data_IF_287041855489
#
_entry.id   IF_287041855489
#
_cell.length_a   1.000
_cell.length_b   1.000
_cell.length_c   1.000
_cell.angle_alpha   90.00
_cell.angle_beta   90.00
_cell.angle_gamma   90.00
#
_symmetry.space_group_name_H-M   'P 1'
#
loop_
_entity.id
_entity.type
_entity.pdbx_description
1 polymer ?
#
# COMPACT_ATOMS: atom_id res chain seq x y z
N UNK A 1 -11.09 -2.71 -8.20
CA UNK A 1 -11.95 -3.20 -7.07
C UNK A 1 -11.03 -4.16 -6.47
N UNK A 2 -10.04 -4.94 -7.02
CA UNK A 2 -9.80 -6.00 -5.85
C UNK A 2 -8.49 -6.10 -5.17
N UNK A 3 -7.48 -5.23 -5.60
CA UNK A 3 -6.33 -4.65 -4.41
C UNK A 3 -7.23 -4.27 -3.27
N UNK A 4 -8.27 -3.17 -3.56
CA UNK A 4 -8.82 -2.75 -1.88
C UNK A 4 -10.18 -3.65 -1.44
N UNK A 5 -10.28 -4.36 -2.03
CA UNK A 5 -10.93 -5.81 -1.47
C UNK A 5 -9.96 -6.91 -0.34
N UNK A 6 -8.85 -7.28 -0.98
CA UNK A 6 -7.95 -7.78 -0.38
C UNK A 6 -7.66 -7.13 1.14
N UNK A 7 -6.68 -5.84 0.81
CA UNK A 7 -6.78 -4.67 1.85
C UNK A 7 -7.45 -4.62 2.58
N UNK A 8 -8.79 -4.13 2.65
CA UNK A 8 -9.76 -4.55 4.14
C UNK A 8 -10.04 -5.26 4.71
N UNK A 9 -9.69 -7.02 4.26
CA UNK A 9 -9.95 -7.65 4.76
C UNK A 9 -8.92 -8.28 5.97
N UNK A 10 -7.76 -7.44 6.36
CA UNK A 10 -6.98 -7.17 7.40
C UNK A 10 -6.32 -8.69 7.86
N UNK A 11 -6.11 -10.03 7.07
CA UNK A 11 -6.23 -11.07 6.82
C UNK A 11 -4.75 -11.27 7.52
N UNK A 12 -3.51 -10.63 6.77
CA UNK A 12 -2.48 -10.42 7.54
C UNK A 12 -1.57 -9.68 8.21
N UNK A 13 -2.19 -8.46 7.72
CA UNK A 13 -1.70 -7.28 8.50
C UNK A 13 -2.44 -6.11 8.10
N UNK A 14 -3.23 -5.18 9.08
CA UNK A 14 -3.70 -3.94 8.91
C UNK A 14 -3.07 -2.76 8.05
N UNK A 15 -1.84 -3.03 7.63
CA UNK A 15 -0.71 -1.94 7.29
C UNK A 15 -0.32 -3.18 5.83
N UNK A 16 -0.87 -3.81 5.37
CA UNK A 16 -0.58 -4.55 4.18
C UNK A 16 -0.04 -3.76 2.89
N UNK A 17 -0.95 -2.33 2.94
CA UNK A 17 -0.30 -1.44 1.89
C UNK A 17 1.14 -0.84 1.99
N UNK A 18 1.69 -1.07 3.15
CA UNK A 18 2.97 -0.88 2.87
C UNK A 18 3.77 -1.99 2.37
N UNK A 19 3.86 -2.96 2.70
CA UNK A 19 4.24 -4.47 2.47
C UNK A 19 3.82 -4.00 0.50
N UNK A 20 2.90 -4.02 -0.04
CA UNK A 20 2.61 -3.62 -1.73
C UNK A 20 3.24 -2.49 -2.25
N UNK A 21 3.67 -1.56 -1.27
CA UNK A 21 4.35 -0.67 -1.81
C UNK A 21 6.20 -1.20 -1.44
N UNK A 22 6.22 -1.80 -0.68
CA UNK A 22 7.70 -2.15 -0.65
C UNK A 22 7.60 -3.42 -2.21
N UNK A 23 6.74 -4.47 -2.01
CA UNK A 23 7.05 -5.47 -3.23
C UNK A 23 7.30 -4.53 -4.65
N UNK A 24 6.32 -3.27 -4.71
CA UNK A 24 6.83 -2.39 -6.38
C UNK A 24 8.06 -2.19 -6.10
N UNK A 25 8.67 -1.25 -5.48
CA UNK A 25 9.81 -0.81 -4.89
C UNK A 25 10.96 -2.13 -5.15
N UNK A 26 11.14 -3.28 -4.99
CA UNK A 26 11.68 -4.29 -4.64
C UNK A 26 11.79 -5.40 -6.04
N UNK A 27 11.00 -5.08 -6.73
CA UNK A 27 10.78 -5.62 -8.11
C UNK A 27 11.67 -4.62 -9.21
N UNK A 28 11.52 -3.26 -8.44
CA UNK A 28 12.43 -2.66 -9.85
C UNK A 28 13.62 -1.70 -9.15
N UNK A 29 14.04 -2.33 -7.89
CA UNK A 29 15.53 -1.95 -7.66
C UNK A 29 16.38 -2.03 -8.30
N UNK A 30 16.58 -3.18 -9.13
CA UNK A 30 18.07 -3.34 -9.72
C UNK A 30 18.37 -2.22 -10.86
N UNK A 31 16.82 -1.63 -11.55
CA UNK A 31 16.76 -0.52 -12.78
C UNK A 31 16.94 0.76 -11.73
N UNK A 32 16.40 0.94 -10.55
CA UNK A 32 16.36 2.22 -9.90
C UNK A 32 17.82 2.47 -9.43
N UNK A 33 18.66 1.80 -8.74
CA UNK A 33 19.66 1.63 -8.42
C UNK A 33 21.14 1.54 -9.49
N UNK A 34 20.61 0.80 -10.51
CA UNK A 34 21.60 0.94 -11.69
C UNK A 34 21.73 1.87 -12.74
N UNK A 35 20.20 2.63 -12.92
CA UNK A 35 20.26 4.01 -13.43
C UNK A 35 20.67 4.80 -12.66
N UNK A 36 21.00 4.52 -11.21
CA UNK A 36 21.29 5.65 -10.57
C UNK A 36 20.54 7.05 -10.24
N UNK A 37 19.23 6.71 -10.28
CA UNK A 37 17.88 7.54 -10.22
C UNK A 37 18.12 8.61 -9.29
N UNK A 38 18.18 9.86 -9.20
CA UNK A 38 17.73 10.86 -8.38
C UNK A 38 16.07 11.12 -8.20
N UNK A 39 15.63 11.67 -7.31
CA UNK A 39 14.42 12.31 -6.62
C UNK A 39 13.89 12.21 -7.40
N UNK A 40 13.59 13.59 -8.31
CA UNK A 40 12.82 14.04 -9.76
C UNK A 40 12.51 12.65 -10.66
N UNK A 41 13.95 11.64 -10.94
CA UNK A 41 14.20 10.69 -12.26
C UNK A 41 13.34 9.43 -11.48
N UNK A 42 12.94 9.15 -10.06
CA UNK A 42 12.39 8.23 -9.65
C UNK A 42 11.16 8.28 -9.55
N UNK A 43 10.65 9.88 -9.24
CA UNK A 43 9.25 9.96 -9.27
C UNK A 43 8.73 9.64 -10.12
N UNK A 44 8.78 10.05 -11.49
CA UNK A 44 8.78 10.31 -12.77
C UNK A 44 8.96 8.59 -13.09
N UNK A 45 9.26 7.55 -12.91
CA UNK A 45 9.92 6.56 -13.08
C UNK A 45 8.75 5.56 -12.56
N UNK A 46 7.98 5.89 -10.73
CA UNK A 46 7.22 5.28 -10.15
C UNK A 46 5.72 5.99 -10.83
N UNK A 47 5.66 7.00 -11.25
CA UNK A 47 4.67 7.67 -12.28
C UNK A 47 4.03 7.19 -13.43
N UNK A 48 5.45 6.95 -14.05
CA UNK A 48 5.30 5.73 -15.45
C UNK A 48 4.66 4.52 -15.23
N UNK A 49 5.00 3.76 -13.79
CA UNK A 49 4.12 2.20 -13.36
C UNK A 49 2.69 2.00 -13.40
N UNK A 50 1.95 3.83 -13.12
CA UNK A 50 0.62 4.14 -13.24
C UNK A 50 0.01 3.34 -14.41
N UNK A 51 -0.93 1.99 -14.57
CA UNK A 51 -1.37 1.33 -15.76
C UNK A 51 -0.76 0.53 -15.44
N UNK A 52 0.41 0.10 -15.30
CA UNK A 52 1.40 -0.99 -16.01
C UNK A 52 1.23 -1.66 -14.49
N UNK A 53 1.21 -1.35 -13.49
CA UNK A 53 1.26 -2.89 -12.51
C UNK A 53 0.03 -3.70 -12.68
N UNK A 54 0.94 -5.12 -12.83
CA UNK A 54 -0.12 -6.64 -12.71
C UNK A 54 -0.35 -6.56 -11.30
N UNK A 55 -1.56 -6.55 -11.20
CA UNK A 55 -1.22 -6.54 -8.93
C UNK A 55 -1.55 -8.09 -8.17
N UNK A 56 -1.88 -9.37 -9.50
CA UNK A 56 -1.80 -10.72 -8.50
C UNK A 56 0.03 -10.86 -8.23
N UNK A 57 0.95 -10.54 -9.24
CA UNK A 57 2.34 -10.76 -8.28
C UNK A 57 2.52 -10.38 -7.64
N UNK A 58 2.30 -8.89 -7.51
CA UNK A 58 2.58 -7.94 -6.57
C UNK A 58 2.03 -8.33 -5.14
N UNK A 59 0.27 -8.29 -5.12
CA UNK A 59 0.00 -8.92 -3.79
C UNK A 59 0.71 -10.23 -3.07
N UNK A 60 0.82 -10.98 -4.00
CA UNK A 60 1.38 -12.49 -3.35
C UNK A 60 3.36 -12.16 -2.85
N UNK A 61 3.40 -11.05 -3.71
CA UNK A 61 5.01 -10.66 -3.21
C UNK A 61 5.03 -9.94 -1.94
N UNK A 62 3.34 -9.15 -1.50
CA UNK A 62 3.22 -8.60 -0.93
C UNK A 62 2.86 -9.21 0.42
N UNK A 63 2.15 -10.34 0.47
CA UNK A 63 2.16 -11.26 1.51
C UNK A 63 2.99 -11.88 1.92
N UNK A 64 3.88 -12.73 1.03
CA UNK A 64 4.97 -13.02 1.48
C UNK A 64 5.96 -12.27 1.94
N UNK A 65 6.48 -11.06 1.85
CA UNK A 65 7.02 -10.07 2.68
C UNK A 65 6.50 -9.97 3.79
N UNK A 66 5.01 -9.85 4.12
CA UNK A 66 4.65 -9.44 5.36
C UNK A 66 4.89 -10.64 6.32
N UNK A 67 4.38 -11.79 5.64
CA UNK A 67 4.95 -13.20 6.25
C UNK A 67 6.17 -13.41 6.88
N UNK A 68 7.31 -12.99 6.00
CA UNK A 68 8.47 -13.32 5.88
C UNK A 68 9.46 -11.85 6.75
N UNK A 69 8.48 -10.94 7.23
CA UNK A 69 8.96 -9.93 8.33
C UNK A 69 8.51 -9.94 9.77
N UNK A 70 7.15 -10.76 10.21
CA UNK A 70 7.03 -11.36 11.40
C UNK A 70 6.19 -9.90 12.00
N UNK A 71 6.76 -10.00 13.28
CA UNK A 71 7.08 -9.54 14.39
C UNK A 71 8.35 -7.95 14.21
N UNK A 72 8.92 -8.38 13.87
CA UNK A 72 10.15 -7.16 13.01
C UNK A 72 9.33 -6.60 12.19
N UNK A 73 8.49 -7.12 11.52
CA UNK A 73 8.30 -5.88 10.43
C UNK A 73 6.95 -4.78 11.03
N UNK A 74 5.81 -5.90 11.64
CA UNK A 74 5.35 -4.97 12.94
C UNK A 74 5.71 -3.96 13.35
N UNK A 75 6.84 -4.66 14.39
CA UNK A 75 7.88 -3.49 15.21
C UNK A 75 8.42 -2.18 14.01
N UNK A 76 8.82 -2.55 12.69
CA UNK A 76 9.13 -1.00 12.20
C UNK A 76 8.43 -0.23 11.31
N UNK A 77 7.13 -0.48 11.95
CA UNK A 77 5.29 0.24 11.55
C UNK A 77 5.91 1.35 12.40
N UNK A 78 5.89 3.00 11.98
CA UNK A 78 5.43 3.77 13.20
C UNK A 78 4.31 3.97 14.13
N UNK A 79 4.25 4.56 15.29
CA UNK A 79 2.94 5.07 15.75
C UNK A 79 2.44 5.49 15.09
N UNK A 80 0.81 5.71 14.83
CA UNK A 80 0.12 6.39 14.12
C UNK A 80 0.04 6.35 12.88
N UNK A 81 0.89 5.19 12.33
CA UNK A 81 0.58 5.20 10.69
C UNK A 81 -1.02 4.08 10.43
N UNK A 82 -1.34 5.08 9.42
CA UNK A 82 -3.04 5.21 9.03
C UNK A 82 -3.01 2.93 8.85
N UNK A 83 -3.95 2.47 9.33
CA UNK A 83 -4.65 1.23 8.61
C UNK A 83 -4.38 1.01 7.11
N UNK A 84 -4.69 0.20 6.24
CA UNK A 84 -5.62 0.67 4.79
C UNK A 84 -7.26 0.42 5.36
N UNK A 85 -8.05 0.23 6.01
CA UNK A 85 -8.97 0.32 6.04
C UNK A 85 -9.34 1.33 7.02
N UNK A 86 -9.68 2.59 6.75
CA UNK A 86 -9.76 3.32 8.13
C UNK A 86 -10.55 3.37 9.09
N UNK A 87 -10.22 3.55 10.36
CA UNK A 87 -10.75 3.83 11.19
C UNK A 87 -11.81 4.65 11.22
N UNK A 88 -13.13 4.32 10.96
CA UNK A 88 -14.33 5.11 11.23
C UNK A 88 -14.25 5.70 12.82
N UNK A 89 -14.15 6.51 12.56
CA UNK A 89 -14.62 7.33 14.45
C UNK A 89 -16.63 7.22 14.14
N UNK A 90 -16.39 6.85 15.32
CA UNK A 90 -18.16 6.67 15.19
C UNK A 90 -18.98 7.86 14.51
N UNK A 91 -18.21 9.15 14.15
CA UNK A 91 -18.83 10.26 13.81
C UNK A 91 -18.75 10.46 12.50
N UNK A 92 -18.11 9.38 11.46
CA UNK A 92 -18.32 9.35 10.21
C UNK A 92 -19.70 9.39 10.24
N UNK A 93 -20.40 8.80 10.23
CA UNK A 93 -21.83 8.01 9.93
C UNK A 93 -22.82 9.81 9.93
N UNK A 94 -22.34 10.66 10.83
CA UNK A 94 -22.92 12.14 10.61
C UNK A 94 -22.89 12.89 9.55
N UNK A 95 -21.15 12.61 8.77
CA UNK A 95 -21.20 13.25 7.57
C UNK A 95 -21.80 12.92 6.42
N UNK A 96 -22.52 11.61 6.43
CA UNK A 96 -23.03 11.13 5.29
C UNK A 96 -24.75 11.44 4.77
N UNK A 97 -24.85 11.86 5.70
CA UNK A 97 -26.29 12.57 5.64
C UNK A 97 -26.92 14.42 5.11
N UNK A 98 -25.50 15.06 4.70
CA UNK A 98 -25.93 16.62 3.80
C UNK A 98 -25.89 16.50 2.55
N UNK A 99 -25.34 15.38 1.70
CA UNK A 99 -25.21 15.33 0.75
C UNK A 99 -26.76 14.85 -0.49
N UNK A 100 -27.93 14.94 0.08
CA UNK A 100 -29.17 15.01 -0.42
C UNK A 100 -29.89 15.89 0.26
N UNK A 101 -29.81 17.16 -0.83
CA UNK A 101 -30.58 18.36 -1.50
C UNK A 101 -30.16 18.66 -2.74
N UNK A 102 -31.21 18.48 -3.64
CA UNK A 102 -31.94 19.04 -5.05
C UNK A 102 -31.17 20.43 -5.18
#
# INVERSE_FOLDING_TARGET
>A
MFLWEVLWTRHLSEHLHLYLCVAILKRYRDKIMGEQMDFDTLLKFINELSGHIELDPFLRDAEALCIYAGENGAASIPPGTPPSLPIENENSLLYSQDDEVL
#
